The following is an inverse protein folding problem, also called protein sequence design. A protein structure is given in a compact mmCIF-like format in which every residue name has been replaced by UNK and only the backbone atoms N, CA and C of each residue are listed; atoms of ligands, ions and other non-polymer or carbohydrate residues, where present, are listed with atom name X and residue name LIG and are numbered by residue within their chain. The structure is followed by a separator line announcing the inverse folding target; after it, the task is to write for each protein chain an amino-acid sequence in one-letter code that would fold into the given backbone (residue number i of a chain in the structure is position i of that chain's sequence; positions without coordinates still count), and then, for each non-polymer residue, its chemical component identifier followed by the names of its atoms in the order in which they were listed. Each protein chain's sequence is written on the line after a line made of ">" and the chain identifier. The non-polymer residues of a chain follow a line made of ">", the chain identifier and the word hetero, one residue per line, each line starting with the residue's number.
data_IF_870349830616
#
_entry.id   IF_870349830616
#
_cell.length_a   1.000
_cell.length_b   1.000
_cell.length_c   1.000
_cell.angle_alpha   90.00
_cell.angle_beta   90.00
_cell.angle_gamma   90.00
#
_symmetry.space_group_name_H-M   'P 1'
#
loop_
_entity.id
_entity.type
_entity.pdbx_description
1 polymer ?
#
# COMPACT_ATOMS: atom_id res chain seq x y z
N UNK A 1 9.08 -10.75 -22.76
CA UNK A 1 9.76 -11.40 -21.95
C UNK A 1 9.74 -13.00 -22.49
N UNK A 2 8.80 -13.61 -22.06
CA UNK A 2 8.22 -14.99 -22.20
C UNK A 2 8.73 -15.48 -23.57
N UNK A 3 8.37 -15.16 -24.59
CA UNK A 3 9.08 -15.81 -25.85
C UNK A 3 10.35 -15.29 -26.12
N UNK A 4 11.02 -14.34 -25.23
CA UNK A 4 12.37 -13.40 -25.67
C UNK A 4 12.92 -15.56 -24.90
N UNK A 5 13.03 -15.16 -23.96
CA UNK A 5 13.54 -16.54 -22.92
C UNK A 5 13.16 -17.56 -23.64
N UNK A 6 12.05 -18.01 -24.55
CA UNK A 6 11.54 -18.99 -25.38
C UNK A 6 13.20 -19.16 -26.35
N UNK A 7 12.94 -17.76 -26.76
CA UNK A 7 13.81 -17.96 -28.37
C UNK A 7 15.41 -18.57 -28.09
N UNK A 8 15.59 -18.05 -26.88
CA UNK A 8 17.71 -18.02 -26.32
C UNK A 8 17.36 -19.25 -25.75
N UNK A 9 15.94 -19.97 -25.25
CA UNK A 9 16.59 -21.42 -24.30
C UNK A 9 17.41 -22.07 -25.06
N UNK A 10 17.04 -22.92 -26.55
CA UNK A 10 17.99 -23.47 -27.22
C UNK A 10 19.71 -23.39 -27.08
N UNK A 11 19.85 -22.22 -27.53
CA UNK A 11 21.22 -21.53 -27.57
C UNK A 11 22.04 -22.00 -26.39
N UNK A 12 21.12 -21.17 -25.22
CA UNK A 12 21.62 -21.59 -23.58
C UNK A 12 21.55 -22.99 -23.13
N UNK A 13 20.71 -23.89 -23.48
CA UNK A 13 21.15 -25.06 -22.99
C UNK A 13 22.17 -25.92 -23.99
N UNK A 14 22.49 -25.48 -25.36
CA UNK A 14 23.35 -25.83 -25.68
C UNK A 14 24.98 -25.52 -25.03
N UNK A 15 24.80 -24.38 -24.75
CA UNK A 15 26.43 -23.81 -24.43
C UNK A 15 26.80 -24.05 -23.07
N UNK A 16 25.43 -24.30 -22.08
CA UNK A 16 25.91 -24.05 -21.04
C UNK A 16 25.49 -25.88 -20.38
N UNK A 17 25.52 -27.12 -20.88
CA UNK A 17 25.35 -27.93 -20.97
C UNK A 17 24.39 -28.51 -19.59
N UNK A 18 23.27 -27.84 -19.40
CA UNK A 18 22.25 -28.13 -18.51
C UNK A 18 21.26 -28.49 -19.12
N UNK A 19 20.86 -29.84 -18.77
CA UNK A 19 19.86 -31.14 -19.49
C UNK A 19 18.05 -30.60 -19.47
N UNK A 20 17.99 -29.43 -18.80
CA UNK A 20 16.52 -29.10 -19.18
C UNK A 20 16.40 -27.35 -18.68
N UNK A 21 15.73 -26.69 -19.12
CA UNK A 21 14.82 -25.72 -18.70
C UNK A 21 14.43 -25.91 -17.81
N UNK A 22 14.10 -26.56 -16.64
CA UNK A 22 13.97 -26.96 -15.27
C UNK A 22 14.68 -26.49 -14.37
N UNK A 23 15.82 -27.47 -15.01
CA UNK A 23 17.60 -27.35 -14.36
C UNK A 23 18.14 -25.68 -14.40
N UNK A 24 17.98 -25.30 -15.74
CA UNK A 24 18.37 -23.88 -16.08
C UNK A 24 17.72 -22.86 -14.44
N UNK A 25 16.34 -23.06 -14.44
CA UNK A 25 15.65 -22.23 -14.11
C UNK A 25 15.66 -22.57 -12.50
N UNK A 26 15.88 -23.23 -12.39
CA UNK A 26 16.51 -24.05 -10.70
C UNK A 26 17.71 -23.14 -9.81
N UNK A 27 18.62 -23.27 -10.86
CA UNK A 27 19.96 -22.51 -10.90
C UNK A 27 19.85 -21.26 -10.32
N UNK A 28 19.14 -20.45 -11.79
CA UNK A 28 18.80 -18.92 -11.47
C UNK A 28 17.74 -18.10 -10.17
N UNK A 29 16.47 -19.02 -10.36
CA UNK A 29 14.78 -18.93 -9.53
C UNK A 29 15.27 -19.25 -8.17
N UNK A 30 15.75 -20.69 -7.58
CA UNK A 30 15.86 -21.23 -6.46
C UNK A 30 16.25 -20.92 -5.35
N UNK A 31 17.13 -19.55 -5.56
CA UNK A 31 18.00 -18.73 -4.48
C UNK A 31 18.01 -17.51 -3.91
N UNK A 32 16.80 -16.93 -4.69
CA UNK A 32 16.45 -15.58 -4.63
C UNK A 32 16.33 -14.83 -3.02
N UNK A 33 15.65 -15.92 -2.24
CA UNK A 33 15.72 -15.61 -0.64
C UNK A 33 17.26 -15.82 -0.08
N UNK A 34 18.11 -16.10 -0.48
CA UNK A 34 19.51 -16.34 0.13
C UNK A 34 19.82 -15.07 -0.39
N UNK A 35 20.19 -14.50 -1.56
CA UNK A 35 20.59 -13.46 -1.80
C UNK A 35 20.25 -11.97 -1.39
N UNK A 36 18.40 -11.73 -1.42
CA UNK A 36 18.02 -10.63 -1.77
C UNK A 36 17.57 -10.81 0.16
N UNK A 37 17.06 -9.94 0.78
CA UNK A 37 16.13 -9.84 1.92
C UNK A 37 14.78 -9.39 1.64
N UNK A 38 14.54 -10.49 0.81
CA UNK A 38 12.41 -10.65 0.56
C UNK A 38 11.77 -10.17 1.68
N UNK A 39 12.26 -10.37 3.04
CA UNK A 39 11.59 -9.80 4.02
C UNK A 39 11.48 -8.73 4.09
N UNK A 40 12.35 -7.32 3.74
CA UNK A 40 12.74 -6.13 4.63
C UNK A 40 12.40 -5.20 3.32
N UNK A 41 13.14 -5.80 2.10
CA UNK A 41 13.70 -5.46 1.37
C UNK A 41 12.15 -4.75 0.11
N UNK A 42 12.11 -3.21 0.01
CA UNK A 42 10.83 -3.39 -1.43
C UNK A 42 11.66 -2.86 -2.98
N UNK A 43 11.62 -3.57 -3.56
CA UNK A 43 12.03 -3.42 -4.85
C UNK A 43 11.10 -3.11 -5.81
N UNK A 44 11.51 -1.97 -6.44
CA UNK A 44 10.25 -1.05 -7.46
C UNK A 44 10.53 -0.91 -8.86
N UNK A 45 12.05 -1.69 -8.89
CA UNK A 45 11.80 -2.35 -10.82
C UNK A 45 12.67 -3.48 -10.75
N UNK A 46 12.62 -4.20 -12.13
CA UNK A 46 13.21 -5.36 -12.73
C UNK A 46 14.32 -4.89 -12.44
N UNK A 47 15.29 -3.95 -12.61
CA UNK A 47 16.80 -3.42 -13.06
C UNK A 47 17.23 -3.98 -11.13
N UNK A 48 16.81 -2.89 -9.98
CA UNK A 48 16.58 -2.98 -9.10
C UNK A 48 16.79 -4.16 -8.39
N UNK A 49 15.76 -5.75 -9.02
CA UNK A 49 15.89 -6.87 -8.31
C UNK A 49 17.33 -7.48 -8.92
N UNK A 50 17.52 -7.29 -10.21
CA UNK A 50 18.69 -7.96 -10.62
C UNK A 50 19.97 -7.52 -9.99
N UNK A 51 19.54 -6.21 -9.47
CA UNK A 51 21.35 -5.55 -9.18
C UNK A 51 21.29 -6.05 -7.78
N UNK A 52 20.32 -6.49 -6.78
CA UNK A 52 20.06 -7.00 -5.74
C UNK A 52 20.74 -8.65 -5.44
N UNK A 53 19.81 -9.47 -6.56
CA UNK A 53 20.18 -10.09 -6.60
C UNK A 53 21.82 -11.02 -6.98
N UNK A 54 22.06 -9.93 -7.86
CA UNK A 54 23.58 -10.31 -8.49
C UNK A 54 24.54 -9.65 -7.23
N UNK A 55 24.43 -8.98 -6.06
CA UNK A 55 24.89 -8.30 -4.92
C UNK A 55 24.73 -9.61 -4.57
N UNK A 56 24.09 -9.79 -3.79
CA UNK A 56 23.52 -10.75 -2.90
C UNK A 56 24.38 -12.10 -3.39
N UNK A 57 24.21 -13.03 -4.86
CA UNK A 57 24.58 -13.98 -5.23
C UNK A 57 26.77 -13.80 -5.42
N UNK A 58 27.07 -12.59 -5.84
CA UNK A 58 28.33 -12.20 -5.37
C UNK A 58 28.79 -12.72 -4.12
N UNK A 59 28.38 -12.23 -3.25
CA UNK A 59 28.66 -12.21 -1.60
C UNK A 59 28.67 -14.03 -1.41
N UNK A 60 27.39 -14.63 -1.72
CA UNK A 60 27.56 -16.00 -1.44
C UNK A 60 28.45 -16.40 -2.28
N UNK A 61 29.52 -16.40 -3.22
CA UNK A 61 30.08 -17.19 -3.89
C UNK A 61 31.50 -17.29 -3.39
N UNK A 62 32.10 -18.75 -3.00
CA UNK A 62 33.10 -18.39 -2.07
C UNK A 62 34.28 -18.31 -3.36
N UNK A 63 35.55 -18.17 -2.68
CA UNK A 63 36.63 -16.83 -3.88
C UNK A 63 37.53 -17.55 -4.35
N UNK A 64 37.94 -17.34 -5.99
CA UNK A 64 38.18 -18.15 -7.47
C UNK A 64 39.61 -19.39 -6.79
N UNK A 65 40.13 -19.01 -5.25
CA UNK A 65 41.17 -19.82 -4.97
C UNK A 65 40.71 -20.68 -4.41
N UNK A 66 39.06 -20.63 -4.20
CA UNK A 66 38.75 -21.52 -2.78
C UNK A 66 39.13 -22.81 -3.46
N UNK A 67 39.75 -23.78 -2.56
CA UNK A 67 40.05 -25.47 -3.08
C UNK A 67 38.75 -26.31 -3.02
N UNK A 68 37.79 -25.64 -2.34
CA UNK A 68 36.19 -26.23 -2.47
C UNK A 68 36.08 -25.52 -3.00
N UNK A 69 35.10 -25.02 -4.39
CA UNK A 69 33.88 -24.27 -4.67
C UNK A 69 32.78 -24.18 -4.35
N UNK A 70 32.19 -23.62 -3.57
CA UNK A 70 30.38 -23.56 -3.45
C UNK A 70 29.50 -23.72 -4.98
N UNK A 71 28.12 -24.39 -4.39
CA UNK A 71 27.39 -24.57 -5.73
C UNK A 71 27.29 -23.08 -6.25
N UNK A 72 27.35 -21.80 -5.73
CA UNK A 72 27.51 -20.50 -6.26
C UNK A 72 28.43 -19.72 -7.50
N UNK A 73 29.48 -20.66 -7.05
CA UNK A 73 30.68 -20.05 -7.96
C UNK A 73 30.71 -21.35 -8.81
N UNK A 74 30.22 -22.49 -8.78
CA UNK A 74 29.96 -23.63 -9.98
C UNK A 74 29.10 -22.79 -10.92
N UNK A 75 27.74 -22.53 -9.97
CA UNK A 75 26.68 -21.99 -11.58
C UNK A 75 27.49 -20.46 -12.30
N UNK A 76 27.85 -19.44 -11.44
CA UNK A 76 28.68 -18.33 -12.14
C UNK A 76 29.45 -18.54 -12.67
N UNK A 77 30.23 -19.70 -12.80
CA UNK A 77 31.05 -20.04 -14.34
C UNK A 77 30.33 -20.61 -14.91
N UNK A 78 29.84 -21.66 -15.11
CA UNK A 78 28.47 -22.00 -15.78
C UNK A 78 28.02 -20.76 -17.08
N UNK A 79 27.33 -19.69 -15.92
CA UNK A 79 26.44 -18.38 -16.95
C UNK A 79 27.84 -17.64 -17.67
N UNK A 80 28.80 -17.75 -17.00
CA UNK A 80 29.72 -16.32 -17.49
C UNK A 80 30.72 -17.03 -18.96
N UNK A 81 30.42 -18.30 -19.05
CA UNK A 81 30.62 -18.96 -20.63
C UNK A 81 30.12 -18.51 -21.46
N UNK A 82 29.02 -17.92 -21.72
CA UNK A 82 27.78 -18.34 -22.71
C UNK A 82 27.26 -16.90 -22.59
N UNK A 83 27.61 -15.96 -23.71
CA UNK A 83 26.37 -14.40 -23.45
C UNK A 83 25.47 -14.69 -23.78
N UNK A 84 24.82 -15.94 -24.25
CA UNK A 84 23.41 -16.24 -24.40
C UNK A 84 22.80 -16.31 -23.14
N UNK A 85 23.66 -17.28 -21.87
CA UNK A 85 23.32 -17.40 -20.45
C UNK A 85 23.30 -15.97 -20.12
N UNK A 86 23.93 -15.52 -19.99
CA UNK A 86 24.14 -14.21 -19.48
C UNK A 86 22.76 -13.41 -19.33
N UNK A 87 22.41 -13.32 -20.82
CA UNK A 87 21.51 -12.48 -21.22
C UNK A 87 20.13 -13.36 -20.43
N UNK A 88 19.87 -14.49 -20.54
CA UNK A 88 18.71 -15.30 -20.50
C UNK A 88 18.72 -15.30 -18.66
N UNK A 89 19.82 -14.96 -17.87
CA UNK A 89 20.05 -14.76 -16.52
C UNK A 89 19.19 -13.73 -16.18
N UNK A 90 19.85 -12.08 -16.88
CA UNK A 90 19.32 -10.86 -16.57
C UNK A 90 17.67 -10.99 -17.05
N UNK A 91 17.43 -11.65 -18.17
CA UNK A 91 15.67 -11.59 -18.62
C UNK A 91 14.68 -12.42 -17.98
N UNK A 92 15.85 -13.99 -17.40
CA UNK A 92 14.84 -14.25 -16.03
C UNK A 92 14.54 -13.45 -14.65
N UNK A 93 15.49 -13.43 -14.60
CA UNK A 93 14.93 -12.25 -13.33
C UNK A 93 14.04 -10.88 -13.84
N UNK A 94 14.07 -10.25 -14.45
CA UNK A 94 13.35 -9.22 -15.13
C UNK A 94 12.11 -9.97 -14.47
N UNK A 95 11.91 -10.56 -15.03
CA UNK A 95 10.39 -11.91 -15.51
C UNK A 95 10.18 -12.07 -14.13
N UNK A 96 11.07 -12.96 -13.24
CA UNK A 96 10.64 -13.06 -12.39
C UNK A 96 9.96 -11.97 -10.96
N UNK A 97 10.60 -10.94 -11.61
CA UNK A 97 10.19 -10.16 -10.35
C UNK A 97 8.87 -9.03 -10.50
N UNK A 98 8.40 -9.10 -12.20
CA UNK A 98 7.06 -9.06 -12.81
C UNK A 98 6.23 -9.92 -12.42
N UNK A 99 6.48 -11.19 -12.05
CA UNK A 99 5.71 -12.16 -11.79
C UNK A 99 5.06 -11.66 -10.45
N UNK A 100 5.95 -11.56 -9.44
CA UNK A 100 6.14 -11.08 -8.06
C UNK A 100 6.15 -9.48 -7.64
N UNK A 101 5.88 -8.96 -8.48
CA UNK A 101 5.80 -7.03 -8.30
C UNK A 101 4.97 -6.97 -7.72
N UNK A 102 3.69 -7.05 -6.96
CA UNK A 102 3.01 -6.80 -5.92
C UNK A 102 3.65 -7.39 -4.49
N UNK A 103 4.04 -8.29 -4.71
CA UNK A 103 4.83 -9.10 -3.32
C UNK A 103 5.76 -7.99 -3.01
N UNK A 104 6.59 -7.63 -4.04
CA UNK A 104 8.03 -6.95 -3.71
C UNK A 104 8.23 -5.41 -4.08
N UNK A 105 6.93 -5.08 -4.73
CA UNK A 105 6.89 -3.66 -4.50
C UNK A 105 6.14 -2.46 -3.61
N UNK A 106 5.70 -3.43 -2.74
CA UNK A 106 5.15 -3.02 -1.33
C UNK A 106 5.70 -2.75 0.13
N UNK A 107 5.92 -1.63 0.36
CA UNK A 107 6.27 -1.50 2.09
C UNK A 107 5.04 -2.49 2.39
N UNK A 108 5.69 -3.42 3.37
CA UNK A 108 4.55 -4.01 4.23
C UNK A 108 4.24 -3.02 5.75
N UNK A 109 3.08 -3.11 5.86
CA UNK A 109 2.25 -2.41 7.08
C UNK A 109 2.94 -3.40 8.26
N UNK A 110 3.53 -2.32 9.17
CA UNK A 110 3.67 -2.70 10.56
C UNK A 110 2.51 -2.99 11.23
N UNK A 111 2.51 -4.46 12.22
CA UNK A 111 1.50 -5.28 12.81
C UNK A 111 0.61 -4.25 13.47
N UNK A 112 1.06 -2.53 14.10
CA UNK A 112 -0.25 -2.03 14.61
C UNK A 112 -0.98 -1.33 13.41
N UNK A 113 -0.46 -1.06 12.27
CA UNK A 113 -1.08 -1.29 11.01
C UNK A 113 -2.06 -1.68 9.85
N UNK A 114 -1.86 -2.93 10.38
CA UNK A 114 -2.04 -4.18 9.58
C UNK A 114 -3.28 -4.21 9.36
N UNK A 115 -4.11 -2.97 10.03
CA UNK A 115 -5.91 -3.30 10.16
C UNK A 115 -6.58 -1.62 10.57
N UNK A 116 -7.33 -1.51 10.06
CA UNK A 116 -7.76 -0.01 10.22
C UNK A 116 -9.13 -0.05 10.70
N UNK A 117 -9.67 0.86 11.48
CA UNK A 117 -11.17 0.95 11.74
C UNK A 117 -11.70 2.09 11.74
N UNK A 118 -13.00 2.14 10.84
CA UNK A 118 -13.22 3.37 10.32
C UNK A 118 -15.49 3.57 10.57
N UNK A 119 -15.50 4.77 10.56
CA UNK A 119 -16.96 4.65 11.00
C UNK A 119 -17.52 5.28 12.31
N UNK A 120 -18.75 5.16 12.44
CA UNK A 120 -19.05 5.94 13.28
C UNK A 120 -19.62 5.13 14.83
N UNK A 121 -19.84 5.34 16.05
CA UNK A 121 -19.90 4.46 17.19
C UNK A 121 -20.99 3.27 17.28
N UNK A 122 -21.86 3.27 16.27
CA UNK A 122 -22.67 2.26 16.22
C UNK A 122 -22.90 1.57 14.55
N UNK A 123 -21.61 1.95 13.65
CA UNK A 123 -22.08 1.71 12.70
C UNK A 123 -20.01 1.81 12.17
N UNK A 124 -19.07 1.04 12.81
CA UNK A 124 -17.72 0.95 12.98
C UNK A 124 -17.32 -0.27 12.23
N UNK A 125 -16.48 -0.18 11.50
CA UNK A 125 -16.23 -1.23 10.53
C UNK A 125 -14.29 -1.16 10.57
N UNK A 126 -14.26 -2.58 10.86
CA UNK A 126 -12.71 -3.28 10.63
C UNK A 126 -12.50 -3.39 9.14
N UNK A 127 -11.23 -2.69 8.91
CA UNK A 127 -10.93 -3.06 7.42
C UNK A 127 -9.35 -4.23 8.06
N UNK A 128 -8.96 -5.35 7.59
CA UNK A 128 -7.95 -6.17 7.86
C UNK A 128 -7.75 -6.84 6.70
N UNK A 129 -6.04 -7.13 6.86
CA UNK A 129 -5.24 -7.91 5.53
C UNK A 129 -5.56 -9.31 5.02
N UNK A 130 -5.67 -9.89 6.17
CA UNK A 130 -5.86 -11.90 6.60
C UNK A 130 -7.24 -11.24 7.42
N UNK A 131 -8.42 -11.46 7.61
CA UNK A 131 -9.12 -11.16 8.66
C UNK A 131 -9.20 -12.68 9.22
N UNK A 132 -9.43 -13.12 10.04
CA UNK A 132 -9.65 -14.41 10.92
C UNK A 132 -10.50 -13.62 11.92
N UNK A 133 -11.53 -14.26 12.69
CA UNK A 133 -12.15 -14.17 13.72
C UNK A 133 -11.73 -15.34 14.81
N UNK A 134 -11.22 -15.04 15.58
CA UNK A 134 -11.02 -16.08 17.14
C UNK A 134 -11.17 -15.53 18.46
N UNK A 135 -11.61 -16.24 19.24
CA UNK A 135 -12.16 -15.89 20.64
C UNK A 135 -13.15 -14.95 21.13
N UNK A 136 -14.18 -14.61 19.72
CA UNK A 136 -14.96 -13.43 19.84
C UNK A 136 -14.55 -11.96 19.13
N UNK A 137 -13.20 -12.33 18.54
CA UNK A 137 -12.48 -10.50 18.21
C UNK A 137 -12.19 -10.87 16.88
N UNK A 138 -12.23 -10.19 15.60
CA UNK A 138 -10.74 -9.92 14.90
C UNK A 138 -9.94 -9.92 14.62
N UNK A 139 -8.94 -10.56 13.78
CA UNK A 139 -6.73 -10.74 13.72
C UNK A 139 -7.01 -10.85 12.33
N UNK A 140 -5.70 -10.11 12.35
CA UNK A 140 -5.20 -10.60 11.16
C UNK A 140 -4.46 -12.35 11.54
N UNK A 141 -4.09 -12.97 10.39
CA UNK A 141 -3.48 -13.61 9.82
C UNK A 141 -2.08 -13.57 9.93
N UNK A 142 -0.69 -13.51 10.59
CA UNK A 142 0.31 -12.59 10.06
C UNK A 142 1.30 -13.26 9.68
N UNK A 143 0.91 -14.51 9.03
CA UNK A 143 1.70 -15.66 7.82
C UNK A 143 0.99 -15.40 6.74
N UNK A 144 0.11 -14.95 6.41
CA UNK A 144 -0.55 -14.45 5.32
C UNK A 144 -0.63 -13.60 4.56
N UNK A 145 -0.33 -12.43 6.00
CA UNK A 145 -0.22 -10.95 5.22
C UNK A 145 0.79 -10.43 3.79
N UNK A 146 1.82 -11.29 3.77
CA UNK A 146 2.60 -11.35 2.69
C UNK A 146 2.13 -12.30 1.50
N UNK A 147 1.31 -13.10 1.45
CA UNK A 147 0.84 -13.45 0.06
C UNK A 147 -0.40 -12.84 -0.05
N UNK A 148 -1.39 -11.89 0.68
CA UNK A 148 -2.28 -10.94 0.48
C UNK A 148 -2.03 -10.82 -0.88
N UNK A 149 -2.53 -10.99 -2.07
CA UNK A 149 -2.63 -10.74 -3.44
C UNK A 149 -3.03 -9.49 -4.33
N UNK A 150 -3.65 -8.74 -3.28
CA UNK A 150 -3.94 -7.30 -3.56
C UNK A 150 -2.89 -6.39 -3.23
N UNK A 151 -3.02 -5.01 -3.80
CA UNK A 151 -2.41 -3.87 -3.17
C UNK A 151 -2.42 -3.55 -1.68
N UNK A 152 -1.98 -3.09 -0.65
CA UNK A 152 -2.67 -3.06 0.54
C UNK A 152 -3.54 -1.57 0.33
N UNK A 153 -4.66 -1.64 1.30
CA UNK A 153 -5.43 -0.14 1.08
C UNK A 153 -6.08 0.50 -0.09
N UNK A 154 -6.20 -0.17 -0.81
CA UNK A 154 -6.61 0.29 -2.28
C UNK A 154 -8.16 -0.76 -2.57
N UNK A 155 -8.68 -0.24 -2.84
CA UNK A 155 -10.23 -1.44 -3.57
C UNK A 155 -10.14 -2.63 -3.76
N UNK A 156 -9.13 -3.32 -4.41
CA UNK A 156 -9.06 -4.35 -4.83
C UNK A 156 -8.85 -5.03 -3.10
N UNK A 157 -8.16 -4.73 -2.28
CA UNK A 157 -8.22 -5.09 -0.91
C UNK A 157 -9.24 -4.97 -0.44
N UNK A 158 -10.09 -4.27 -0.37
CA UNK A 158 -11.04 -4.32 0.33
C UNK A 158 -12.28 -5.28 -0.19
N UNK A 159 -12.10 -5.59 -1.64
CA UNK A 159 -12.74 -6.71 -2.14
C UNK A 159 -12.36 -8.47 -1.75
N UNK A 160 -11.39 -8.35 -1.98
CA UNK A 160 -10.47 -9.60 -1.36
C UNK A 160 -10.70 -9.75 0.44
N UNK A 161 -10.15 -8.96 1.02
CA UNK A 161 -10.61 -9.50 2.62
C UNK A 161 -11.86 -8.65 2.77
N UNK A 162 -13.22 -8.05 2.96
CA UNK A 162 -14.17 -7.57 3.06
C UNK A 162 -13.97 -6.42 3.96
N UNK A 163 -15.02 -6.27 5.26
CA UNK A 163 -15.18 -5.41 6.21
C UNK A 163 -15.71 -6.39 7.86
N UNK A 164 -15.32 -5.54 8.79
CA UNK A 164 -15.57 -6.71 9.59
C UNK A 164 -16.50 -5.86 10.51
N UNK A 165 -17.33 -6.26 11.44
CA UNK A 165 -17.65 -5.51 12.74
C UNK A 165 -17.35 -6.56 13.85
N UNK A 166 -17.22 -5.10 15.35
CA UNK A 166 -16.05 -6.16 16.11
C UNK A 166 -17.53 -6.98 17.38
N UNK A 167 -17.53 -8.25 17.12
CA UNK A 167 -17.94 -8.96 17.99
C UNK A 167 -19.35 -9.65 16.97
N UNK A 168 -19.17 -9.48 15.56
CA UNK A 168 -19.33 -10.29 14.48
C UNK A 168 -18.97 -11.30 13.75
N UNK A 169 -19.02 -12.72 13.95
CA UNK A 169 -18.71 -13.39 13.13
C UNK A 169 -18.48 -13.45 11.61
N UNK A 170 -19.47 -12.60 10.89
CA UNK A 170 -19.48 -12.74 9.59
C UNK A 170 -19.10 -11.62 9.04
N UNK A 171 -18.17 -11.60 7.90
CA UNK A 171 -17.75 -10.88 7.16
C UNK A 171 -18.33 -9.92 6.49
N UNK A 172 -18.24 -9.04 5.95
CA UNK A 172 -18.97 -8.23 4.81
C UNK A 172 -18.03 -7.93 4.13
N UNK A 173 -18.47 -8.75 2.95
CA UNK A 173 -18.23 -9.21 1.41
C UNK A 173 -18.79 -8.49 0.57
N UNK A 174 -18.11 -8.22 -0.53
CA UNK A 174 -18.20 -7.52 -1.91
C UNK A 174 -17.95 -8.24 -3.44
N UNK A 175 -19.11 -8.28 -3.78
CA UNK A 175 -18.52 -9.61 -5.22
C UNK A 175 -18.07 -8.48 -6.39
N UNK A 176 -17.78 -7.26 -6.39
CA UNK A 176 -17.41 -6.34 -7.33
C UNK A 176 -17.40 -4.85 -6.75
N UNK A 177 -16.03 -4.43 -7.27
CA UNK A 177 -15.91 -2.80 -7.43
C UNK A 177 -17.93 -1.70 -6.94
N UNK A 178 -18.63 -2.16 -8.04
CA UNK A 178 -19.61 -0.95 -8.04
C UNK A 178 -20.30 -1.83 -6.34
N UNK A 179 -20.18 -2.92 -5.74
CA UNK A 179 -20.84 -3.29 -4.62
C UNK A 179 -20.41 -2.72 -3.72
N UNK A 180 -18.90 -2.21 -3.32
CA UNK A 180 -18.21 -1.63 -2.40
C UNK A 180 -18.48 -0.30 -2.61
N UNK A 181 -18.19 0.65 -4.00
CA UNK A 181 -18.76 1.79 -3.84
C UNK A 181 -20.22 2.51 -3.70
N UNK A 182 -20.94 1.25 -4.08
CA UNK A 182 -22.27 1.60 -3.37
C UNK A 182 -22.21 1.77 -1.52
N UNK A 183 -21.93 0.21 -1.20
CA UNK A 183 -21.80 0.44 0.34
C UNK A 183 -20.61 1.86 1.04
N UNK A 184 -19.79 1.83 0.35
CA UNK A 184 -19.13 2.92 0.79
C UNK A 184 -19.61 4.67 0.82
N UNK A 185 -20.58 4.92 -0.05
CA UNK A 185 -21.54 5.67 0.01
C UNK A 185 -22.67 5.86 0.32
N UNK A 186 -23.19 4.87 0.35
CA UNK A 186 -24.55 4.98 1.04
C UNK A 186 -24.61 4.38 2.35
N UNK A 187 -23.53 3.72 3.20
CA UNK A 187 -23.46 3.21 4.41
C UNK A 187 -22.28 4.08 5.13
N UNK A 188 -21.03 4.21 4.55
CA UNK A 188 -19.85 4.80 5.24
C UNK A 188 -19.96 6.65 5.27
N UNK A 189 -20.21 7.40 4.25
CA UNK A 189 -20.63 8.31 4.08
C UNK A 189 -21.71 9.23 4.39
N UNK A 190 -23.07 8.04 3.93
CA UNK A 190 -24.17 9.09 4.40
C UNK A 190 -24.26 9.60 5.64
N UNK A 191 -23.73 8.56 6.66
CA UNK A 191 -24.36 8.58 7.86
C UNK A 191 -23.26 9.86 8.81
N UNK A 192 -22.64 10.53 7.88
CA UNK A 192 -21.70 11.96 8.53
C UNK A 192 -23.35 12.87 8.39
N UNK A 193 -23.50 13.07 7.29
CA UNK A 193 -25.09 14.00 7.16
C UNK A 193 -24.05 14.98 6.28
N UNK A 194 -22.98 15.43 5.96
CA UNK A 194 -22.24 16.39 5.41
C UNK A 194 -22.42 16.63 4.08
N UNK A 195 -22.97 17.50 3.42
CA UNK A 195 -23.00 18.04 1.91
C UNK A 195 -21.71 17.25 1.23
N UNK A 196 -20.26 18.10 2.00
CA UNK A 196 -18.99 17.82 1.65
C UNK A 196 -18.60 16.80 1.31
N UNK A 197 -18.74 16.04 2.32
CA UNK A 197 -18.48 14.91 2.32
C UNK A 197 -18.91 13.93 1.17
N UNK A 198 -20.49 14.17 1.34
CA UNK A 198 -21.26 13.47 -0.04
C UNK A 198 -20.50 13.64 -1.29
N UNK A 199 -20.79 15.26 -1.48
CA UNK A 199 -19.82 15.35 -2.67
C UNK A 199 -18.87 14.55 -3.27
N UNK A 200 -17.73 14.74 -2.00
CA UNK A 200 -16.29 14.29 -2.26
C UNK A 200 -16.36 12.80 -2.60
N UNK A 201 -17.30 12.16 -1.79
CA UNK A 201 -17.36 10.59 -1.81
C UNK A 201 -18.03 9.97 -3.25
N UNK A 202 -18.77 11.32 -4.07
CA UNK A 202 -19.44 10.82 -5.31
C UNK A 202 -18.06 11.31 -6.12
N UNK A 203 -17.47 12.56 -6.44
CA UNK A 203 -16.28 12.45 -7.07
C UNK A 203 -14.88 11.13 -6.72
N UNK A 204 -15.01 10.50 -5.63
CA UNK A 204 -14.27 9.46 -5.50
C UNK A 204 -14.48 8.19 -6.36
N UNK A 205 -15.96 7.76 -6.21
CA UNK A 205 -16.78 7.15 -7.46
C UNK A 205 -16.41 7.40 -8.31
N UNK A 206 -16.81 8.96 -9.42
CA UNK A 206 -16.63 8.45 -10.44
C UNK A 206 -15.34 8.03 -11.12
N UNK A 207 -14.25 8.79 -10.07
CA UNK A 207 -12.73 8.39 -10.22
C UNK A 207 -12.53 6.98 -10.28
N UNK A 208 -12.80 6.75 -9.55
CA UNK A 208 -13.08 4.80 -9.49
C UNK A 208 -13.00 3.90 -10.72
N UNK A 209 -13.98 4.41 -11.27
CA UNK A 209 -15.42 4.39 -11.92
C UNK A 209 -14.42 4.48 -13.53
N UNK A 210 -13.61 5.58 -13.75
CA UNK A 210 -12.94 6.13 -14.92
C UNK A 210 -11.50 5.44 -15.17
N UNK A 211 -11.17 5.18 -14.16
CA UNK A 211 -9.94 4.08 -14.05
C UNK A 211 -9.74 2.77 -14.52
N UNK A 212 -8.33 2.79 -15.58
CA UNK A 212 -8.33 1.27 -16.35
C UNK A 212 -7.98 -0.07 -15.76
N UNK A 213 -7.83 0.06 -14.04
CA UNK A 213 -7.74 -0.43 -13.17
C UNK A 213 -8.64 -0.29 -11.93
N UNK A 214 -9.36 -0.33 -11.83
CA UNK A 214 -10.21 0.15 -10.57
C UNK A 214 -9.34 -0.58 -8.76
N UNK A 215 -8.94 -1.71 -9.30
CA UNK A 215 -8.58 -2.25 -7.96
C UNK A 215 -7.31 -2.09 -7.24
N UNK A 216 -6.53 -1.14 -8.56
CA UNK A 216 -5.60 -0.82 -7.96
C UNK A 216 -5.38 0.55 -7.15
N UNK A 217 -6.59 1.30 -7.28
CA UNK A 217 -6.88 2.79 -6.64
C UNK A 217 -7.03 2.54 -5.38
N UNK A 218 -6.35 3.48 -4.72
CA UNK A 218 -6.42 3.98 -3.17
C UNK A 218 -7.67 3.82 -2.70
N UNK A 219 -7.34 3.42 -0.99
CA UNK A 219 -9.18 3.62 -1.16
C UNK A 219 -9.14 5.17 -0.11
N UNK A 220 -10.44 5.95 -0.92
CA UNK A 220 -10.41 7.30 0.45
C UNK A 220 -11.05 6.70 1.79
N UNK A 221 -10.46 6.64 2.60
CA UNK A 221 -10.94 5.59 4.03
C UNK A 221 -11.72 7.21 4.65
N UNK A 222 -12.82 6.67 4.61
CA UNK A 222 -13.63 7.47 5.63
C UNK A 222 -13.88 7.55 6.91
N UNK A 223 -13.99 8.54 7.73
CA UNK A 223 -14.12 8.79 9.63
C UNK A 223 -13.05 7.55 10.11
N UNK A 224 -12.10 7.93 9.82
CA UNK A 224 -10.59 7.47 10.27
C UNK A 224 -10.69 7.44 11.48
N UNK A 225 -10.96 6.36 12.58
CA UNK A 225 -10.62 6.28 14.12
C UNK A 225 -8.92 6.30 14.71
N UNK A 226 -9.04 7.39 15.45
CA UNK A 226 -7.96 7.62 16.58
C UNK A 226 -7.58 6.20 17.15
N UNK A 227 -8.75 5.66 17.87
CA UNK A 227 -8.47 4.79 18.48
C UNK A 227 -8.75 2.90 18.35
N UNK A 228 -8.52 3.23 16.96
CA UNK A 228 -9.00 1.52 16.33
C UNK A 228 -10.55 1.36 16.74
N UNK A 229 -10.52 0.33 17.66
CA UNK A 229 -11.59 -0.50 17.51
C UNK A 229 -12.03 -0.13 19.16
N UNK A 230 -11.75 0.44 19.37
CA UNK A 230 -12.38 1.06 20.68
C UNK A 230 -13.63 1.73 20.87
N UNK A 231 -15.03 0.75 21.59
CA UNK A 231 -16.36 1.44 21.02
C UNK A 231 -16.74 2.66 21.61
N UNK A 232 -16.26 3.54 22.02
CA UNK A 232 -15.98 5.08 22.24
C UNK A 232 -15.16 5.60 21.10
N UNK A 233 -15.15 5.96 20.41
CA UNK A 233 -14.24 6.61 19.70
C UNK A 233 -13.52 8.42 20.28
N UNK A 234 -12.54 8.55 20.31
CA UNK A 234 -12.09 9.92 20.64
C UNK A 234 -11.77 11.00 19.78
N UNK A 235 -11.23 10.77 18.61
CA UNK A 235 -11.15 11.53 17.45
C UNK A 235 -11.56 10.56 16.28
N UNK A 236 -11.83 11.43 14.97
CA UNK A 236 -12.32 10.55 13.61
C UNK A 236 -11.86 11.86 12.79
N UNK A 237 -10.51 11.64 11.53
CA UNK A 237 -10.50 12.09 10.35
C UNK A 237 -11.50 12.57 9.27
N UNK A 238 -12.39 13.29 9.04
CA UNK A 238 -13.52 12.67 7.80
C UNK A 238 -13.03 12.04 6.60
N UNK A 239 -11.33 12.08 6.06
CA UNK A 239 -10.92 11.02 5.12
C UNK A 239 -9.28 10.72 5.32
N UNK A 240 -8.74 9.79 5.19
CA UNK A 240 -7.57 9.65 5.07
C UNK A 240 -7.18 8.57 3.66
N UNK A 241 -6.07 8.85 3.28
CA UNK A 241 -5.34 8.26 2.17
C UNK A 241 -4.18 7.23 2.64
N UNK A 242 -4.10 6.03 2.19
CA UNK A 242 -2.87 5.52 2.27
C UNK A 242 -2.30 4.62 1.32
N UNK A 243 -0.98 5.81 1.16
CA UNK A 243 0.13 5.32 0.25
C UNK A 243 0.22 3.57 -0.07
N UNK A 244 -0.42 2.74 -1.11
CA UNK A 244 0.04 1.25 -1.29
C UNK A 244 1.83 0.64 -1.43
N UNK A 245 2.48 1.74 -1.59
CA UNK A 245 4.09 1.14 -1.58
C UNK A 245 4.48 2.07 -0.45
N UNK A 246 3.91 2.91 0.23
CA UNK A 246 4.65 3.74 0.96
C UNK A 246 4.11 3.70 2.28
N UNK A 247 3.43 2.89 2.36
CA UNK A 247 3.01 3.49 3.54
C UNK A 247 2.38 4.79 4.55
N UNK A 248 2.92 5.38 3.39
CA UNK A 248 2.41 7.25 4.13
C UNK A 248 1.23 7.20 3.91
N UNK A 249 0.62 8.52 4.95
CA UNK A 249 -0.63 8.53 5.18
C UNK A 249 -1.04 10.04 4.94
N UNK A 250 -1.77 10.26 4.03
CA UNK A 250 -2.49 11.79 4.23
C UNK A 250 -4.26 12.20 4.79
N UNK A 251 -4.23 12.84 5.51
CA UNK A 251 -5.09 12.96 6.47
C UNK A 251 -6.17 14.26 5.63
N UNK A 252 -7.15 14.38 5.64
CA UNK A 252 -8.17 15.46 4.80
C UNK A 252 -9.21 15.87 6.10
N UNK A 253 -9.69 17.10 6.41
CA UNK A 253 -10.85 17.41 7.36
C UNK A 253 -11.38 18.65 6.63
N UNK A 254 -12.57 18.69 6.80
CA UNK A 254 -13.90 19.47 6.27
C UNK A 254 -14.05 20.46 7.32
N UNK A 255 -13.20 21.71 7.64
CA UNK A 255 -13.39 22.86 8.39
C UNK A 255 -14.62 23.76 8.69
N UNK A 256 -16.03 23.61 7.65
CA UNK A 256 -16.58 24.67 8.11
C UNK A 256 -17.22 25.09 9.24
N UNK A 257 -16.66 27.02 8.96
CA UNK A 257 -16.96 27.65 10.54
C UNK A 257 -17.99 27.40 11.32
N UNK A 258 -18.96 26.89 10.57
CA UNK A 258 -20.55 26.54 10.94
C UNK A 258 -20.58 25.30 12.61
N UNK A 259 -19.71 24.18 12.22
CA UNK A 259 -19.24 23.46 12.68
C UNK A 259 -18.06 23.45 13.62
N UNK A 260 -16.84 24.23 12.88
CA UNK A 260 -15.65 24.09 14.05
C UNK A 260 -15.12 25.53 14.64
N UNK A 261 -16.08 26.26 13.95
CA UNK A 261 -15.68 27.79 14.66
C UNK A 261 -16.79 28.47 15.51
N UNK A 262 -18.19 27.99 15.20
CA UNK A 262 -19.65 28.51 15.51
C UNK A 262 -19.22 28.72 17.17
N UNK A 263 -20.06 29.29 17.70
CA UNK A 263 -20.15 30.04 19.38
C UNK A 263 -21.57 29.98 19.34
N UNK A 264 -21.82 28.80 20.07
CA UNK A 264 -23.73 28.90 20.27
C UNK A 264 -23.76 29.00 21.26
N UNK A 265 -24.85 29.86 21.57
CA UNK A 265 -25.36 30.50 23.18
C UNK A 265 -24.58 32.02 23.38
N UNK A 266 -23.98 32.40 22.74
CA UNK A 266 -23.08 34.11 23.11
C UNK A 266 -23.71 34.97 23.36
N UNK A 267 -25.26 34.86 23.71
CA UNK A 267 -26.07 35.85 23.84
C UNK A 267 -25.71 36.29 25.39
N UNK A 268 -25.29 37.72 25.76
CA UNK A 268 -25.25 37.99 27.04
C UNK A 268 -23.98 37.79 27.73
N UNK A 269 -23.01 37.02 26.88
CA UNK A 269 -21.69 37.13 27.23
C UNK A 269 -20.79 38.30 26.67
N UNK A 270 -20.09 38.39 27.57
CA UNK A 270 -18.88 39.61 27.34
C UNK A 270 -17.81 39.37 26.43
N UNK A 271 -16.98 40.13 25.40
CA UNK A 271 -16.68 40.43 24.92
C UNK A 271 -15.11 39.15 25.06
N UNK A 272 -14.68 38.94 26.77
CA UNK A 272 -14.06 38.47 26.96
C UNK A 272 -14.11 36.82 27.51
N UNK A 273 -15.25 36.50 27.53
CA UNK A 273 -15.73 35.36 27.72
C UNK A 273 -16.09 34.34 26.24
N UNK A 274 -16.24 35.43 25.33
CA UNK A 274 -16.30 34.80 24.00
C UNK A 274 -15.09 34.40 23.35
N UNK A 275 -13.84 35.34 23.26
CA UNK A 275 -12.49 35.27 23.00
C UNK A 275 -12.02 33.78 24.23
N UNK A 276 -12.43 33.49 24.84
CA UNK A 276 -12.18 32.58 26.33
C UNK A 276 -12.49 31.32 25.59
N UNK A 277 -13.99 31.36 24.88
CA UNK A 277 -14.80 29.85 24.12
C UNK A 277 -13.93 30.06 22.74
N UNK A 278 -13.38 31.16 22.25
CA UNK A 278 -13.04 30.76 21.04
C UNK A 278 -11.88 30.47 20.53
N UNK A 279 -11.18 30.49 21.70
CA UNK A 279 -9.46 29.99 22.00
C UNK A 279 -9.21 28.30 22.81
N UNK A 280 -10.35 28.13 23.08
CA UNK A 280 -10.65 26.58 23.79
C UNK A 280 -11.05 25.86 22.35
N UNK A 281 -11.64 26.60 21.74
CA UNK A 281 -12.25 25.90 20.59
C UNK A 281 -10.82 25.37 20.06
N UNK A 282 -10.12 26.69 19.59
CA UNK A 282 -9.06 26.52 18.48
C UNK A 282 -8.10 25.49 18.89
N UNK A 283 -7.62 25.78 20.18
CA UNK A 283 -6.87 24.68 21.02
C UNK A 283 -7.20 23.31 20.88
N UNK A 284 -8.15 22.84 21.23
CA UNK A 284 -9.05 21.87 21.27
C UNK A 284 -8.71 21.66 19.98
N UNK A 285 -9.23 21.69 18.75
CA UNK A 285 -8.87 21.42 17.41
C UNK A 285 -7.40 21.02 17.17
N UNK A 286 -6.54 21.92 17.36
CA UNK A 286 -5.12 22.14 17.31
C UNK A 286 -4.48 20.55 18.09
N UNK A 287 -4.91 20.53 19.10
CA UNK A 287 -4.89 19.59 20.27
C UNK A 287 -5.06 17.87 19.39
N UNK A 288 -6.69 18.11 18.94
CA UNK A 288 -7.01 16.98 17.72
C UNK A 288 -5.73 16.39 16.64
N UNK A 289 -5.46 17.75 15.78
CA UNK A 289 -4.73 17.30 14.62
C UNK A 289 -2.93 16.77 15.32
N UNK A 290 -2.32 17.56 16.30
CA UNK A 290 -1.41 17.16 16.99
C UNK A 290 -0.97 15.56 16.95
N UNK A 291 -2.55 15.44 18.18
CA UNK A 291 -2.31 14.12 18.81
C UNK A 291 -2.35 13.03 17.28
N UNK A 292 -2.80 13.07 16.17
CA UNK A 292 -3.31 12.40 15.39
C UNK A 292 -1.77 12.15 14.53
N UNK A 293 -0.78 13.64 14.63
CA UNK A 293 0.18 13.31 13.77
C UNK A 293 1.12 12.48 14.85
N UNK A 294 1.02 12.94 16.09
CA UNK A 294 1.92 12.09 17.06
C UNK A 294 1.23 10.54 17.09
N UNK A 295 0.05 9.92 17.11
CA UNK A 295 0.24 8.63 16.84
C UNK A 295 0.03 7.72 15.78
N UNK A 296 -0.47 8.53 14.69
CA UNK A 296 -0.43 7.47 13.71
C UNK A 296 0.59 8.63 12.42
N UNK A 297 1.11 9.26 12.79
CA UNK A 297 2.06 9.92 11.55
C UNK A 297 1.05 10.62 10.67
N UNK A 298 0.25 10.76 11.02
CA UNK A 298 -0.47 11.57 9.72
C UNK A 298 -0.78 12.72 9.58
N UNK A 299 -0.43 13.80 8.60
CA UNK A 299 -0.33 15.39 8.54
C UNK A 299 -1.80 15.41 8.10
N UNK A 300 -2.68 16.21 8.70
CA UNK A 300 -4.46 16.60 8.06
C UNK A 300 -4.10 17.76 7.55
N UNK A 301 -4.83 17.63 5.79
CA UNK A 301 -4.93 18.84 5.63
C UNK A 301 -6.58 19.70 5.84
N UNK A 302 -6.29 20.73 6.20
CA UNK A 302 -7.68 21.68 7.24
C UNK A 302 -8.33 22.44 5.60
N UNK A 303 -9.69 21.91 5.02
CA UNK A 303 -9.95 22.85 4.38
C UNK A 303 -11.45 23.54 5.49
N UNK A 304 -11.09 25.41 4.96
CA UNK A 304 -12.29 26.37 5.58
C UNK A 304 -13.22 26.61 4.46
N UNK A 305 -14.07 27.01 4.78
CA UNK A 305 -15.85 27.46 3.93
C UNK A 305 -15.08 27.72 2.67
N UNK A 306 -13.88 28.50 2.88
CA UNK A 306 -13.59 29.71 1.34
C UNK A 306 -13.36 28.47 0.02
N UNK A 307 -12.76 27.36 0.51
CA UNK A 307 -12.33 25.97 -0.11
C UNK A 307 -13.10 25.38 -0.08
N UNK A 308 -14.01 25.24 0.76
CA UNK A 308 -15.23 24.42 0.70
C UNK A 308 -16.28 24.82 -0.16
N UNK A 309 -16.34 25.99 -0.50
CA UNK A 309 -16.88 26.40 -1.90
C UNK A 309 -16.46 25.93 -3.17
N UNK A 310 -15.34 25.15 -3.29
CA UNK A 310 -15.05 24.58 -4.39
C UNK A 310 -14.56 23.10 -3.92
N UNK A 311 -15.72 22.73 -4.35
CA UNK A 311 -14.92 21.20 -3.30
C UNK A 311 -14.49 20.35 -4.66
N UNK A 312 -14.47 20.48 -6.12
CA UNK A 312 -13.87 20.10 -6.87
C UNK A 312 -12.18 19.76 -6.71
N UNK A 313 -12.00 21.56 -6.45
CA UNK A 313 -10.81 21.59 -6.29
C UNK A 313 -10.00 20.74 -4.85
N UNK A 314 -10.79 20.40 -4.02
CA UNK A 314 -10.33 19.60 -2.64
C UNK A 314 -10.45 18.34 -3.06
N UNK A 315 -11.43 18.14 -4.07
CA UNK A 315 -10.78 16.59 -4.44
C UNK A 315 -9.86 16.36 -5.40
N UNK A 316 -9.69 17.24 -6.44
CA UNK A 316 -8.33 17.77 -7.10
C UNK A 316 -7.00 17.23 -5.95
N UNK A 317 -6.95 18.03 -5.14
CA UNK A 317 -5.79 17.99 -4.10
C UNK A 317 -5.64 16.30 -3.91
N UNK A 318 -6.78 15.79 -3.58
CA UNK A 318 -6.64 14.37 -3.12
C UNK A 318 -6.19 13.35 -4.21
N UNK A 319 -6.70 13.71 -5.73
CA UNK A 319 -6.38 12.75 -6.57
C UNK A 319 -4.81 12.46 -7.04
N UNK A 320 -4.32 13.34 -6.07
CA UNK A 320 -2.65 13.37 -6.71
C UNK A 320 -1.97 12.04 -5.29
N UNK A 321 -3.04 11.55 -4.36
CA UNK A 321 -2.71 10.71 -3.39
C UNK A 321 -3.76 9.25 -4.07
N UNK A 322 -4.65 9.50 -4.71
CA UNK A 322 -5.58 8.63 -5.27
C UNK A 322 -5.15 8.03 -6.53
N UNK A 323 -4.17 8.62 -7.37
CA UNK A 323 -3.77 7.91 -8.98
C UNK A 323 -2.51 6.97 -8.46
N UNK A 324 -2.76 5.53 -9.00
CA UNK A 324 -1.99 4.40 -8.85
C UNK A 324 -0.51 4.99 -9.11
N UNK A 325 0.67 5.19 -8.42
CA UNK A 325 1.80 5.15 -8.41
C UNK A 325 2.57 4.42 -9.45
N UNK A 326 3.11 4.55 -10.85
CA UNK A 326 4.07 3.69 -11.38
C UNK A 326 4.94 3.80 -11.06
N UNK A 327 5.62 3.64 -10.06
CA UNK A 327 6.86 3.80 -9.67
C UNK A 327 8.06 2.91 -10.13
N UNK A 328 8.06 3.00 -11.68
CA UNK A 328 9.42 2.58 -12.21
C UNK A 328 10.61 3.18 -12.10
N UNK A 329 11.82 2.87 -10.91
CA UNK A 329 12.83 3.70 -10.89
C UNK A 329 14.03 3.28 -11.47
N UNK A 330 14.09 4.16 -12.35
CA UNK A 330 15.31 3.85 -13.31
C UNK A 330 16.66 3.79 -12.12
N UNK A 331 17.50 2.46 -12.94
CA UNK A 331 18.59 2.29 -11.59
C UNK A 331 19.87 1.48 -12.88
N UNK A 332 21.14 1.95 -12.07
CA UNK A 332 22.51 2.11 -12.30
C UNK A 332 23.29 0.54 -13.22
N UNK A 333 22.80 1.49 -14.61
CA UNK A 333 23.36 0.06 -15.50
C UNK A 333 24.71 -0.50 -15.36
N UNK A 334 25.54 0.43 -14.65
CA UNK A 334 27.24 -0.31 -14.80
C UNK A 334 27.21 -1.33 -13.81
N UNK A 335 26.63 -1.84 -13.00
CA UNK A 335 26.60 -3.25 -12.47
C UNK A 335 25.58 -4.39 -13.09
N UNK A 336 25.03 -4.07 -13.93
CA UNK A 336 24.55 -4.83 -15.50
C UNK A 336 25.39 -5.26 -16.13
N UNK A 337 25.84 -4.26 -16.52
CA UNK A 337 27.00 -4.75 -17.72
C UNK A 337 28.18 -5.38 -17.37
N UNK A 338 28.96 -5.15 -16.28
CA UNK A 338 29.81 -5.95 -15.79
C UNK A 338 30.15 -7.19 -14.70
N UNK A 339 28.56 -7.67 -14.41
CA UNK A 339 29.27 -8.47 -13.87
C UNK A 339 29.29 -9.86 -14.28
N UNK A 340 29.57 -10.48 -14.82
CA UNK A 340 30.08 -11.42 -15.61
C UNK A 340 31.40 -11.58 -16.52
N UNK A 341 32.21 -9.96 -16.24
CA UNK A 341 33.17 -9.49 -17.20
C UNK A 341 34.03 -9.58 -16.22
#
# INVERSE_FOLDING_TARGET
>A
MTADLRKKLPDVLAETGLASESSLNAKIGGKAAEFIDLHHDVILSPDQYVTLYMKGFKNAMSPPESKFKNTHRENFEIFRLSPAAQEYFILFLKRSYLNHFTELSRVRPDLSQSEIWIGQNKADYGLLITPRFVNGAWQNDRSEIRHFPKLYWTVGHVLQSGLVVQGDPDKIEFPDVKSYLTFFKNSLVRASGSPYEKAIAQSYVDFVNAASDPESVPLLIPEYRYEGAASKHKYRLDFCIIDPFTMQKVGYELSPWSTHGYLSKIGGLTQAKINEMAKDNFEKEMNKHRSFFKKHGIYALIYTDSQLANISEVFDDMKQYLEPVDKVVQLDFHLLEKFFV
#
